data_IF_299554501213
#
_entry.id   IF_299554501213
#
_cell.length_a   1.000
_cell.length_b   1.000
_cell.length_c   1.000
_cell.angle_alpha   90.00
_cell.angle_beta   90.00
_cell.angle_gamma   90.00
#
_symmetry.space_group_name_H-M   'P 1'
#
loop_
_entity.id
_entity.type
_entity.pdbx_description
1 polymer ?
#
# COMPACT_ATOMS: atom_id res chain seq x y z
N UNK A 1 -26.08 5.22 21.44
CA UNK A 1 -27.03 4.64 20.46
C UNK A 1 -26.52 5.28 19.17
N UNK A 2 -26.01 4.54 18.93
CA UNK A 2 -25.34 4.73 17.13
C UNK A 2 -26.32 3.65 15.89
N UNK A 3 -27.21 4.12 15.58
CA UNK A 3 -27.91 3.29 14.87
C UNK A 3 -27.03 3.36 12.94
N UNK A 4 -27.01 2.46 12.67
CA UNK A 4 -26.44 1.87 11.49
C UNK A 4 -26.95 3.21 10.56
N UNK A 5 -26.48 3.60 9.35
CA UNK A 5 -27.17 4.74 8.38
C UNK A 5 -27.82 3.32 7.36
N UNK A 6 -27.24 2.01 7.32
CA UNK A 6 -27.82 1.56 6.06
C UNK A 6 -28.22 0.44 6.63
N UNK A 7 -29.78 0.62 5.73
CA UNK A 7 -30.85 -0.38 5.61
C UNK A 7 -29.91 -1.61 4.96
N UNK A 8 -30.17 -2.79 5.21
CA UNK A 8 -29.44 -4.10 4.53
C UNK A 8 -29.72 -4.16 3.08
N UNK A 9 -30.99 -3.26 2.46
CA UNK A 9 -31.67 -3.72 1.67
C UNK A 9 -31.26 -3.02 0.06
N UNK A 10 -30.06 -2.74 -0.61
CA UNK A 10 -29.59 -2.01 -1.21
C UNK A 10 -28.33 -2.09 -2.08
N UNK A 11 -27.65 -3.10 -1.07
CA UNK A 11 -26.60 -3.44 -1.26
C UNK A 11 -26.25 -4.93 -1.67
N UNK A 12 -24.80 -5.54 -2.46
CA UNK A 12 -24.95 -6.63 -2.43
C UNK A 12 -22.94 -6.67 -3.31
N UNK A 13 -22.54 -7.74 -2.04
CA UNK A 13 -21.22 -8.53 -2.34
C UNK A 13 -21.06 -9.10 -4.20
N UNK A 14 -20.21 -8.36 -4.98
CA UNK A 14 -20.34 -8.99 -6.05
C UNK A 14 -19.68 -10.62 -6.05
N UNK A 15 -20.75 -11.53 -6.53
CA UNK A 15 -20.30 -13.07 -6.84
C UNK A 15 -20.91 -13.54 -8.02
N UNK A 16 -20.29 -14.70 -8.84
CA UNK A 16 -21.20 -15.16 -10.03
C UNK A 16 -22.64 -15.12 -9.60
N UNK A 17 -23.18 -15.25 -8.46
CA UNK A 17 -24.48 -15.34 -8.43
C UNK A 17 -26.00 -14.00 -8.33
N UNK A 18 -24.72 -13.11 -7.87
CA UNK A 18 -25.07 -11.93 -7.64
C UNK A 18 -25.50 -11.11 -9.21
N UNK A 19 -24.26 -11.06 -10.30
CA UNK A 19 -24.34 -10.79 -11.07
C UNK A 19 -25.94 -10.65 -11.63
N UNK A 20 -26.91 -11.47 -11.51
CA UNK A 20 -28.08 -11.50 -12.04
C UNK A 20 -29.26 -10.35 -11.19
N UNK A 21 -28.92 -10.27 -10.13
CA UNK A 21 -29.65 -9.44 -9.27
C UNK A 21 -29.43 -8.19 -9.46
N UNK A 22 -31.01 -7.58 -10.22
CA UNK A 22 -31.42 -6.53 -10.72
C UNK A 22 -32.18 -5.26 -9.44
N UNK A 23 -32.11 -5.91 -8.31
CA UNK A 23 -33.03 -5.42 -7.49
C UNK A 23 -32.02 -4.57 -6.22
N UNK A 24 -30.73 -5.04 -6.68
CA UNK A 24 -29.68 -3.98 -5.81
C UNK A 24 -29.04 -2.64 -6.61
N UNK A 25 -28.89 -2.20 -6.08
CA UNK A 25 -28.44 -0.67 -6.64
C UNK A 25 -26.72 -0.73 -6.10
N UNK A 26 -26.34 -0.71 -5.47
CA UNK A 26 -24.95 -0.88 -4.73
C UNK A 26 -24.11 -2.17 -5.39
N UNK A 27 -23.12 -1.74 -5.61
CA UNK A 27 -22.06 -3.62 -5.69
C UNK A 27 -20.67 -3.38 -5.27
N UNK A 28 -20.58 -3.91 -4.69
CA UNK A 28 -19.26 -3.89 -3.50
C UNK A 28 -18.16 -4.93 -4.37
N UNK A 29 -17.22 -5.01 -5.10
CA UNK A 29 -16.35 -6.04 -5.49
C UNK A 29 -14.87 -5.71 -5.08
N UNK A 30 -13.70 -6.96 -4.69
CA UNK A 30 -12.94 -6.79 -5.51
C UNK A 30 -12.31 -6.33 -6.95
N UNK A 31 -11.19 -6.19 -6.90
CA UNK A 31 -10.76 -6.10 -8.09
C UNK A 31 -10.57 -7.62 -8.85
N UNK A 32 -10.01 -8.56 -8.03
CA UNK A 32 -10.51 -10.10 -9.07
C UNK A 32 -11.57 -10.30 -9.35
N UNK A 33 -12.38 -9.72 -8.12
CA UNK A 33 -13.82 -10.53 -8.44
C UNK A 33 -14.41 -9.98 -9.30
N UNK A 34 -14.33 -8.49 -10.21
CA UNK A 34 -14.73 -7.37 -10.63
C UNK A 34 -14.06 -7.95 -12.45
N UNK A 35 -12.73 -8.31 -12.28
CA UNK A 35 -12.37 -8.77 -14.10
C UNK A 35 -12.82 -9.92 -14.43
N UNK A 36 -13.21 -11.13 -13.13
CA UNK A 36 -13.85 -11.96 -13.42
C UNK A 36 -15.32 -11.78 -13.78
N UNK A 37 -15.80 -11.11 -13.89
CA UNK A 37 -17.75 -10.51 -13.63
C UNK A 37 -17.87 -9.44 -14.89
N UNK A 38 -16.96 -8.75 -14.91
CA UNK A 38 -17.66 -7.15 -15.47
C UNK A 38 -18.45 -7.44 -16.82
N UNK A 39 -17.65 -8.42 -18.22
CA UNK A 39 -18.17 -8.60 -18.93
C UNK A 39 -19.67 -8.97 -18.88
N UNK A 40 -20.45 -9.81 -17.82
CA UNK A 40 -21.23 -9.87 -17.83
C UNK A 40 -22.90 -9.06 -17.52
N UNK A 41 -22.17 -7.73 -17.49
CA UNK A 41 -23.33 -6.65 -17.15
C UNK A 41 -22.73 -5.90 -18.71
N UNK A 42 -23.93 -5.31 -18.75
CA UNK A 42 -24.19 -4.44 -19.45
C UNK A 42 -23.22 -2.85 -19.69
N UNK A 43 -22.39 -2.78 -20.66
CA UNK A 43 -21.70 -1.48 -20.69
C UNK A 43 -22.27 -0.24 -20.21
N UNK A 44 -23.57 0.04 -20.23
CA UNK A 44 -24.31 0.92 -19.15
C UNK A 44 -25.24 0.54 -18.20
N UNK A 45 -24.58 -0.21 -17.33
CA UNK A 45 -25.73 -0.86 -16.31
C UNK A 45 -25.04 -0.25 -15.21
N UNK A 46 -24.08 0.42 -14.83
CA UNK A 46 -23.46 1.19 -13.93
C UNK A 46 -23.81 2.46 -14.06
N UNK A 47 -24.22 3.63 -13.16
CA UNK A 47 -23.89 5.10 -13.74
C UNK A 47 -22.35 6.03 -13.13
N UNK A 48 -22.14 4.75 -12.05
CA UNK A 48 -20.80 5.29 -10.67
C UNK A 48 -19.78 4.29 -10.65
N UNK A 49 -18.76 4.26 -10.68
CA UNK A 49 -17.30 3.78 -10.18
C UNK A 49 -16.64 3.92 -9.55
N UNK A 50 -16.73 3.46 -8.30
CA UNK A 50 -15.89 4.15 -7.25
C UNK A 50 -14.86 2.81 -6.90
N UNK A 51 -13.56 3.51 -7.18
CA UNK A 51 -12.50 2.84 -7.23
C UNK A 51 -11.22 3.34 -5.98
N UNK A 52 -11.34 2.54 -4.58
CA UNK A 52 -10.22 2.91 -3.60
C UNK A 52 -9.52 1.88 -3.30
N UNK A 53 -8.03 2.83 -3.20
CA UNK A 53 -6.44 2.44 -3.48
C UNK A 53 -6.52 2.65 -4.45
N UNK A 54 -6.53 3.13 -5.55
CA UNK A 54 -6.53 2.98 -7.54
C UNK A 54 -4.86 3.57 -6.80
N UNK A 55 -4.40 2.39 -6.85
CA UNK A 55 -2.78 2.93 -7.17
C UNK A 55 -2.41 2.22 -8.48
N UNK A 56 -0.91 2.56 -8.63
CA UNK A 56 -0.19 2.79 -10.37
C UNK A 56 -0.46 1.35 -10.94
N UNK A 57 -0.26 0.03 -9.96
CA UNK A 57 -0.56 -1.36 -10.39
C UNK A 57 -1.99 -1.81 -11.12
N UNK A 58 -3.34 -1.22 -10.07
CA UNK A 58 -3.97 -1.68 -10.47
C UNK A 58 -4.50 -0.86 -11.81
N UNK A 59 -4.09 0.18 -12.23
CA UNK A 59 -4.68 0.62 -13.54
C UNK A 59 -4.04 -0.05 -14.75
N UNK A 60 -2.80 -0.49 -15.16
CA UNK A 60 -2.46 -1.56 -15.92
C UNK A 60 -2.69 -2.88 -16.42
N UNK A 61 -3.15 -3.65 -14.56
CA UNK A 61 -4.03 -4.72 -14.88
C UNK A 61 -5.58 -4.22 -15.21
N UNK A 62 -5.86 -3.61 -14.07
CA UNK A 62 -7.55 -3.12 -14.31
C UNK A 62 -7.90 -2.11 -15.48
N UNK A 63 -7.37 -1.64 -16.34
CA UNK A 63 -7.62 -0.62 -17.19
C UNK A 63 -9.07 -0.82 -18.31
N UNK A 64 -8.68 -1.75 -18.22
CA UNK A 64 -10.12 -2.47 -19.28
C UNK A 64 -11.43 -2.63 -18.71
N UNK A 65 -11.29 -2.74 -17.14
CA UNK A 65 -12.87 -2.64 -16.63
C UNK A 65 -13.02 -1.00 -16.51
N UNK A 66 -12.28 -0.18 -16.43
CA UNK A 66 -12.80 1.75 -16.26
C UNK A 66 -13.16 1.65 -18.03
N UNK A 67 -12.54 0.67 -18.61
CA UNK A 67 -12.66 1.25 -20.11
C UNK A 67 -14.37 0.95 -20.43
N UNK A 68 -14.71 -0.42 -20.29
CA UNK A 68 -15.55 -0.73 -20.30
C UNK A 68 -16.94 -0.59 -19.91
N UNK A 69 -16.88 0.27 -18.91
CA UNK A 69 -18.43 0.74 -18.15
C UNK A 69 -18.29 2.04 -19.09
N UNK A 70 -19.84 2.49 -19.29
CA UNK A 70 -19.97 4.00 -19.38
C UNK A 70 -20.49 4.60 -18.69
N UNK A 71 -19.80 4.27 -17.88
CA UNK A 71 -20.10 5.42 -16.57
C UNK A 71 -18.99 6.32 -15.88
N UNK A 72 -19.47 7.30 -14.72
CA UNK A 72 -18.72 8.43 -14.02
C UNK A 72 -17.54 7.40 -13.33
N UNK A 73 -16.68 7.83 -12.75
CA UNK A 73 -15.58 6.92 -12.44
C UNK A 73 -14.93 8.25 -11.18
N UNK A 74 -14.69 7.72 -10.17
CA UNK A 74 -14.28 8.38 -8.84
C UNK A 74 -12.83 7.02 -8.34
N UNK A 75 -11.62 7.89 -8.65
CA UNK A 75 -10.57 7.07 -8.02
C UNK A 75 -9.94 7.73 -6.19
N UNK A 76 -10.01 7.04 -5.69
CA UNK A 76 -9.53 7.38 -4.43
C UNK A 76 -8.28 6.53 -4.24
N UNK A 77 -7.15 7.53 -3.66
CA UNK A 77 -6.06 7.16 -3.42
C UNK A 77 -5.53 7.52 -1.89
N UNK A 78 -4.13 7.16 -1.44
CA UNK A 78 -4.07 7.97 -0.32
C UNK A 78 -1.95 8.00 -0.72
N UNK A 79 -1.87 7.76 -1.85
CA UNK A 79 -0.30 7.82 -2.23
C UNK A 79 0.08 8.85 -2.63
N UNK A 80 0.86 9.58 -2.47
CA UNK A 80 1.57 11.28 -3.03
C UNK A 80 1.21 11.29 -4.52
N UNK A 81 0.71 12.27 -5.05
CA UNK A 81 0.43 13.02 -6.54
C UNK A 81 1.56 12.97 -7.17
N UNK A 82 2.77 12.96 -6.50
CA UNK A 82 3.77 12.96 -6.91
C UNK A 82 4.16 11.27 -7.85
N UNK A 83 3.44 10.26 -7.07
CA UNK A 83 3.72 8.66 -7.34
C UNK A 83 2.71 8.77 -8.17
N UNK A 84 1.32 9.15 -8.88
CA UNK A 84 0.19 8.97 -9.86
C UNK A 84 0.75 9.28 -10.70
N UNK A 85 0.67 8.25 -11.99
CA UNK A 85 1.22 8.14 -13.40
C UNK A 85 0.56 8.49 -14.40
N UNK A 86 0.85 10.23 -15.36
CA UNK A 86 0.28 10.41 -16.22
C UNK A 86 -1.08 9.41 -16.87
N UNK A 87 -0.72 8.25 -16.78
CA UNK A 87 -2.12 7.38 -17.43
C UNK A 87 -3.11 7.13 -16.58
N UNK A 88 -2.43 7.40 -15.32
CA UNK A 88 -3.66 7.14 -14.35
C UNK A 88 -4.44 8.78 -14.06
N UNK A 89 -3.77 9.94 -14.40
CA UNK A 89 -4.53 11.00 -14.31
C UNK A 89 -5.43 10.71 -15.83
N UNK A 90 -4.84 10.56 -16.60
CA UNK A 90 -6.11 10.72 -17.92
C UNK A 90 -7.12 9.38 -17.87
N UNK A 91 -7.07 8.66 -17.48
CA UNK A 91 -7.93 7.48 -17.02
C UNK A 91 -9.33 8.36 -16.74
N UNK A 92 -9.24 8.42 -15.27
CA UNK A 92 -10.45 9.95 -14.40
C UNK A 92 -10.48 11.15 -15.31
N UNK A 93 -9.98 11.81 -16.45
CA UNK A 93 -10.32 13.45 -17.06
C UNK A 93 -9.43 14.27 -15.83
N UNK A 94 -8.43 13.81 -15.53
CA UNK A 94 -7.89 14.37 -14.49
C UNK A 94 -6.56 14.95 -14.94
N UNK A 95 -6.02 16.23 -14.82
CA UNK A 95 -4.92 17.13 -14.92
C UNK A 95 -3.64 16.22 -14.33
N UNK A 96 -2.50 15.94 -14.54
CA UNK A 96 -1.77 14.85 -14.13
C UNK A 96 -1.07 15.91 -13.27
N UNK A 97 -0.80 14.89 -11.67
CA UNK A 97 -0.04 15.73 -10.82
C UNK A 97 -1.35 16.75 -9.86
N UNK A 98 -2.20 17.09 -10.72
CA UNK A 98 -3.55 17.54 -10.53
C UNK A 98 -4.97 17.15 -9.79
N UNK A 99 -5.10 16.43 -8.76
CA UNK A 99 -6.34 15.34 -7.96
C UNK A 99 -7.63 16.92 -8.18
N UNK A 100 -8.84 16.39 -8.59
CA UNK A 100 -9.87 17.07 -7.81
C UNK A 100 -10.30 17.62 -6.46
N UNK A 101 -9.68 17.25 -5.75
CA UNK A 101 -9.32 17.28 -4.26
C UNK A 101 -8.01 16.39 -3.96
N UNK A 102 -8.23 17.80 -2.88
CA UNK A 102 -6.25 16.55 -1.81
C UNK A 102 -6.84 17.02 -0.84
N UNK A 103 -6.11 16.10 0.26
CA UNK A 103 -6.06 16.58 1.77
C UNK A 103 -5.19 15.77 2.43
N UNK A 104 -3.92 16.67 2.34
CA UNK A 104 -2.70 16.06 2.66
C UNK A 104 -2.41 15.42 3.97
N UNK A 105 -1.43 14.66 4.26
CA UNK A 105 -1.29 14.61 5.38
C UNK A 105 -0.90 15.51 6.83
N UNK A 106 0.20 16.43 6.23
CA UNK A 106 0.35 17.88 6.27
C UNK A 106 -1.28 18.70 7.35
N UNK A 107 -2.08 19.07 6.67
CA UNK A 107 -3.54 19.41 6.97
C UNK A 107 -3.96 18.11 8.18
N UNK A 108 -3.80 17.02 7.47
CA UNK A 108 -4.47 16.35 8.43
C UNK A 108 -3.89 16.45 10.01
N UNK A 109 -2.91 16.54 10.27
CA UNK A 109 -2.07 16.64 11.39
C UNK A 109 -2.24 18.17 12.24
N UNK A 110 -2.39 18.82 11.19
CA UNK A 110 -3.02 20.32 12.08
C UNK A 110 -4.20 20.75 12.27
N UNK A 111 -5.53 19.95 12.05
CA UNK A 111 -6.44 19.85 11.75
C UNK A 111 -6.74 18.78 13.25
N UNK A 112 -5.82 17.90 13.65
CA UNK A 112 -5.71 16.86 14.76
C UNK A 112 -6.47 15.55 14.38
N UNK A 113 -6.51 15.34 12.73
CA UNK A 113 -7.03 14.06 12.60
C UNK A 113 -6.22 12.66 12.92
N UNK A 114 -4.68 13.51 12.05
CA UNK A 114 -3.60 12.32 12.09
C UNK A 114 -2.88 12.62 13.31
N UNK A 115 -1.89 12.00 13.88
CA UNK A 115 -0.36 12.01 14.98
C UNK A 115 0.76 12.21 13.99
N UNK A 116 1.29 13.40 14.48
CA UNK A 116 2.62 13.44 13.51
C UNK A 116 3.56 12.28 14.07
N UNK A 117 4.65 12.33 12.92
CA UNK A 117 5.94 11.32 13.28
C UNK A 117 6.46 11.78 13.46
N UNK A 118 7.52 11.49 14.15
CA UNK A 118 9.46 11.73 13.86
C UNK A 118 9.76 10.36 13.12
N UNK A 119 10.93 10.75 12.16
CA UNK A 119 11.94 10.66 11.30
C UNK A 119 13.22 9.99 12.01
N UNK A 120 13.09 8.82 12.85
CA UNK A 120 15.01 8.43 13.39
C UNK A 120 15.53 7.32 12.58
N UNK A 121 16.68 8.26 11.53
CA UNK A 121 17.44 7.16 10.70
C UNK A 121 18.78 7.12 11.87
N UNK A 122 18.86 5.46 12.01
CA UNK A 122 19.80 4.63 12.73
C UNK A 122 20.35 4.13 11.16
N UNK A 123 22.21 4.38 10.98
CA UNK A 123 22.84 3.81 10.18
C UNK A 123 24.08 3.00 10.79
N UNK A 124 24.40 1.93 10.40
CA UNK A 124 25.10 1.55 10.91
C UNK A 124 26.30 2.19 9.84
N UNK A 125 27.53 1.27 9.75
CA UNK A 125 28.82 1.81 9.41
C UNK A 125 28.32 1.22 7.90
N UNK A 126 28.15 -0.48 7.88
CA UNK A 126 27.85 -1.16 6.99
C UNK A 126 26.91 -1.13 5.94
N UNK A 127 25.83 -0.37 6.26
CA UNK A 127 24.51 0.40 5.72
C UNK A 127 25.06 1.34 5.05
N UNK A 128 25.96 2.36 5.54
CA UNK A 128 26.28 4.02 4.58
C UNK A 128 27.05 3.46 3.78
N UNK A 129 28.26 2.24 3.58
CA UNK A 129 28.76 1.85 2.31
C UNK A 129 28.46 1.14 1.36
N UNK A 130 27.20 0.05 1.82
CA UNK A 130 26.56 -0.89 0.68
C UNK A 130 25.65 -0.18 0.17
N UNK A 131 24.53 0.78 1.26
CA UNK A 131 23.53 1.00 0.46
C UNK A 131 23.63 2.88 -0.49
N UNK A 132 24.61 2.44 -0.87
CA UNK A 132 24.55 3.56 -2.48
C UNK A 132 24.27 2.66 -3.95
N UNK A 133 23.29 2.06 -3.59
CA UNK A 133 22.37 1.83 -4.68
C UNK A 133 21.77 3.13 -5.42
N UNK A 134 21.65 3.13 -6.51
CA UNK A 134 20.71 4.20 -7.44
C UNK A 134 19.47 3.80 -7.43
N UNK A 135 18.92 4.75 -6.40
CA UNK A 135 17.71 5.05 -6.16
C UNK A 135 17.33 5.44 -7.38
N UNK A 136 16.35 4.96 -7.95
CA UNK A 136 15.97 4.57 -9.50
C UNK A 136 15.22 6.12 -9.15
N UNK A 137 14.98 6.97 -10.45
CA UNK A 137 14.49 8.10 -10.40
C UNK A 137 12.79 8.03 -10.89
N UNK A 138 11.94 8.73 -10.52
CA UNK A 138 10.44 8.49 -10.79
C UNK A 138 10.26 8.38 -12.38
N UNK A 139 11.35 8.59 -12.97
CA UNK A 139 10.71 8.41 -14.63
C UNK A 139 11.75 7.23 -14.86
N UNK A 140 12.74 6.34 -14.47
CA UNK A 140 13.26 5.29 -14.61
C UNK A 140 12.34 4.24 -13.99
N UNK A 141 11.80 4.28 -13.24
CA UNK A 141 10.56 3.68 -12.22
C UNK A 141 9.52 3.38 -13.37
N UNK A 142 8.77 4.63 -13.95
CA UNK A 142 7.81 4.81 -15.22
C UNK A 142 8.31 3.86 -16.51
N UNK A 143 9.78 4.14 -16.75
CA UNK A 143 10.12 3.19 -18.18
C UNK A 143 9.87 2.04 -17.83
N UNK A 144 10.35 0.91 -16.58
CA UNK A 144 10.52 0.10 -16.43
C UNK A 144 8.87 -0.67 -16.22
N UNK A 145 8.19 0.31 -15.33
CA UNK A 145 6.32 -0.40 -15.16
C UNK A 145 5.79 -0.61 -16.52
N UNK A 146 6.40 0.34 -17.78
CA UNK A 146 5.78 0.65 -18.82
C UNK A 146 6.17 -0.69 -20.12
N UNK A 147 7.33 -1.44 -19.16
CA UNK A 147 7.71 -2.89 -20.29
C UNK A 147 7.05 -4.22 -19.14
N UNK A 148 6.03 -3.56 -18.02
CA UNK A 148 5.40 -4.42 -17.78
C UNK A 148 6.61 -5.42 -16.25
N UNK A 149 7.67 -4.61 -16.00
CA UNK A 149 8.82 -5.14 -14.83
C UNK A 149 8.01 -4.57 -13.78
N UNK A 150 7.51 -5.17 -12.78
CA UNK A 150 7.93 -4.46 -11.47
C UNK A 150 9.34 -4.08 -10.64
N UNK A 151 9.52 -2.21 -10.34
CA UNK A 151 10.43 -1.77 -9.96
C UNK A 151 11.12 -2.48 -8.83
N UNK A 152 10.13 -3.09 -8.13
CA UNK A 152 10.24 -3.87 -6.91
C UNK A 152 10.95 -5.67 -7.03
N UNK A 153 10.98 -5.87 -7.97
CA UNK A 153 11.15 -6.82 -8.74
C UNK A 153 12.68 -7.00 -9.01
N UNK A 154 13.08 -5.76 -9.30
CA UNK A 154 14.26 -5.35 -9.73
C UNK A 154 15.03 -5.15 -8.66
N UNK A 155 16.07 -6.59 -8.48
CA UNK A 155 16.68 -6.90 -7.11
C UNK A 155 18.02 -6.28 -7.62
N UNK A 156 18.25 -4.99 -7.30
CA UNK A 156 19.93 -4.31 -7.55
C UNK A 156 20.86 -4.58 -6.65
N UNK A 157 21.60 -4.95 -7.36
CA UNK A 157 22.86 -5.79 -6.04
C UNK A 157 22.80 -6.12 -4.76
N UNK A 158 21.69 -7.88 -5.13
CA UNK A 158 21.14 -8.77 -4.45
C UNK A 158 22.28 -9.53 -3.62
N UNK A 159 23.70 -9.60 -3.94
CA UNK A 159 24.70 -9.92 -3.43
C UNK A 159 24.76 -10.09 -2.17
N UNK A 160 25.53 -8.29 -2.00
CA UNK A 160 26.13 -8.05 -1.34
C UNK A 160 24.85 -7.39 -0.48
N UNK A 161 23.59 -6.99 -0.34
CA UNK A 161 22.64 -6.21 0.21
C UNK A 161 22.31 -7.67 0.82
N UNK A 162 22.19 -8.50 0.49
CA UNK A 162 21.65 -9.82 0.32
C UNK A 162 22.70 -10.83 1.97
N UNK A 163 23.73 -10.74 1.89
CA UNK A 163 24.47 -11.19 2.75
C UNK A 163 24.60 -10.02 4.29
N UNK A 164 24.40 -8.92 4.18
CA UNK A 164 24.02 -7.86 4.72
C UNK A 164 23.26 -8.39 5.81
N UNK A 165 21.93 -8.21 4.96
CA UNK A 165 20.54 -8.15 5.40
C UNK A 165 20.47 -9.89 6.22
N UNK A 166 20.81 -11.18 6.02
CA UNK A 166 20.71 -12.36 6.37
C UNK A 166 21.88 -12.04 7.50
N UNK A 167 22.86 -11.03 7.83
CA UNK A 167 23.93 -11.22 8.77
C UNK A 167 23.28 -10.92 10.27
N UNK A 168 23.29 -11.88 10.69
CA UNK A 168 22.19 -12.08 12.49
C UNK A 168 23.00 -11.29 13.10
N UNK A 169 24.42 -11.03 12.85
CA UNK A 169 24.94 -10.05 13.93
C UNK A 169 24.14 -8.31 14.00
N UNK A 170 24.08 -8.14 12.98
CA UNK A 170 23.54 -6.66 12.30
C UNK A 170 22.44 -6.93 12.72
N UNK A 171 21.55 -7.65 12.66
CA UNK A 171 19.89 -7.67 12.84
C UNK A 171 20.06 -8.23 14.30
N UNK A 172 20.39 -8.46 15.36
CA UNK A 172 20.54 -8.48 16.74
C UNK A 172 21.04 -7.16 16.90
N UNK A 173 21.44 -6.37 16.83
CA UNK A 173 22.31 -5.08 16.70
C UNK A 173 20.61 -4.23 16.57
N UNK A 174 20.27 -4.41 15.18
CA UNK A 174 18.82 -3.86 14.91
C UNK A 174 17.55 -4.11 16.21
N UNK A 175 17.25 -5.02 16.58
CA UNK A 175 16.48 -5.22 17.43
C UNK A 175 16.73 -5.20 18.47
N UNK A 176 17.93 -5.12 19.07
CA UNK A 176 18.36 -4.80 20.21
C UNK A 176 18.71 -2.95 20.44
N UNK A 177 19.08 -2.34 19.47
CA UNK A 177 18.67 -0.92 19.32
C UNK A 177 16.96 -0.85 19.28
N UNK A 178 16.00 -1.11 19.08
CA UNK A 178 14.52 -0.78 18.96
C UNK A 178 14.31 -1.25 20.53
N UNK A 179 14.73 -2.53 21.00
CA UNK A 179 14.53 -2.76 22.16
C UNK A 179 15.01 -1.77 23.59
N UNK A 180 16.24 -0.89 23.03
CA UNK A 180 16.60 0.26 23.99
C UNK A 180 15.80 1.47 24.09
N UNK A 181 15.77 1.89 22.36
CA UNK A 181 15.62 3.38 22.16
C UNK A 181 14.02 3.40 21.07
N UNK A 182 13.51 2.16 21.41
CA UNK A 182 12.18 2.18 21.08
C UNK A 182 11.02 2.88 21.71
N UNK A 183 9.85 3.80 21.36
CA UNK A 183 9.27 4.57 22.07
C UNK A 183 8.12 3.39 23.21
N UNK A 184 8.12 3.82 24.08
CA UNK A 184 7.69 3.25 25.37
C UNK A 184 5.96 3.67 25.95
N UNK A 185 5.43 2.49 26.36
CA UNK A 185 4.62 3.42 26.50
C UNK A 185 3.92 4.20 27.97
N UNK A 186 2.44 4.60 28.87
CA UNK A 186 3.17 5.65 29.27
C UNK A 186 3.53 4.88 30.60
N UNK A 187 3.26 3.57 31.24
CA UNK A 187 4.53 3.05 32.13
C UNK A 187 5.75 3.30 32.02
N UNK A 188 6.66 3.64 30.80
CA UNK A 188 8.12 3.83 30.72
C UNK A 188 9.24 2.68 30.92
N UNK A 189 7.66 1.28 30.60
CA UNK A 189 8.65 -0.07 30.77
C UNK A 189 8.38 -0.79 29.63
N UNK A 190 7.50 -0.73 29.18
CA UNK A 190 6.42 -1.36 28.36
C UNK A 190 7.19 -0.89 26.89
N UNK A 191 7.31 -1.75 26.06
CA UNK A 191 7.60 -1.10 24.04
C UNK A 191 6.12 -0.91 24.12
N UNK A 192 6.03 0.22 23.44
CA UNK A 192 5.04 0.65 22.01
C UNK A 192 4.94 -0.98 20.92
N UNK A 193 3.36 -1.18 20.67
CA UNK A 193 2.91 -1.59 19.48
C UNK A 193 4.18 -1.52 18.20
N UNK A 194 5.11 -2.35 17.74
CA UNK A 194 5.88 -1.96 17.12
C UNK A 194 6.05 -3.21 15.55
N UNK A 195 5.58 -2.67 14.33
CA UNK A 195 6.04 -3.11 13.10
C UNK A 195 6.92 -2.98 12.83
N UNK A 196 7.48 -4.35 12.25
CA UNK A 196 8.98 -4.36 11.98
C UNK A 196 9.21 -4.61 10.36
N UNK A 197 9.53 -3.71 9.26
CA UNK A 197 9.46 -4.28 7.81
C UNK A 197 10.33 -4.90 7.32
N UNK A 198 10.51 -6.18 7.64
CA UNK A 198 11.57 -7.13 6.69
C UNK A 198 11.90 -7.01 5.07
N UNK A 199 13.30 -7.33 4.40
CA UNK A 199 12.72 -7.15 2.73
C UNK A 199 11.67 -8.39 1.91
N UNK A 200 11.53 -9.60 3.07
CA UNK A 200 11.41 -10.58 2.33
C UNK A 200 10.45 -11.50 3.81
N UNK A 201 9.86 -12.07 3.26
CA UNK A 201 9.34 -13.34 4.38
C UNK A 201 10.56 -14.42 5.13
N UNK A 202 11.23 -14.79 4.24
CA UNK A 202 12.52 -15.43 4.95
C UNK A 202 13.17 -14.63 5.70
N UNK A 203 13.21 -13.18 5.65
CA UNK A 203 14.33 -12.41 6.93
C UNK A 203 13.54 -12.19 8.06
N UNK A 204 11.66 -12.05 7.43
CA UNK A 204 11.05 -12.00 8.57
C UNK A 204 10.89 -12.86 9.82
N UNK A 205 10.95 -14.25 9.36
CA UNK A 205 11.30 -15.39 10.22
C UNK A 205 12.31 -15.27 10.65
N UNK A 206 13.62 -14.78 10.05
CA UNK A 206 14.78 -14.96 10.54
C UNK A 206 14.88 -13.90 11.81
N UNK A 207 14.43 -12.42 11.90
CA UNK A 207 13.95 -11.70 12.78
C UNK A 207 13.56 -12.20 13.90
N UNK A 208 12.01 -12.51 13.93
CA UNK A 208 11.34 -13.36 14.80
C UNK A 208 12.13 -14.29 15.28
N UNK A 209 12.62 -15.80 15.14
CA UNK A 209 13.69 -16.27 15.85
C UNK A 209 14.80 -15.54 16.48
N UNK A 210 15.75 -14.49 15.58
CA UNK A 210 16.26 -13.95 16.52
C UNK A 210 15.29 -13.17 17.98
N UNK A 211 14.86 -12.57 17.75
CA UNK A 211 13.92 -11.60 18.67
C UNK A 211 13.58 -12.75 19.84
N UNK A 212 13.50 -13.64 19.35
CA UNK A 212 12.57 -14.49 20.60
C UNK A 212 14.34 -15.58 21.13
N UNK A 213 15.13 -15.28 20.76
CA UNK A 213 16.85 -16.15 21.11
C UNK A 213 16.79 -14.78 22.07
N UNK A 214 16.49 -13.55 22.09
CA UNK A 214 17.33 -12.48 22.61
C UNK A 214 16.46 -12.07 23.73
N UNK A 215 15.19 -12.50 23.56
CA UNK A 215 14.11 -11.87 24.64
C UNK A 215 12.99 -12.73 25.12
N UNK A 216 13.49 -13.85 25.07
CA UNK A 216 12.36 -15.10 25.70
C UNK A 216 11.42 -14.80 26.56
N UNK A 217 11.58 -13.53 27.12
CA UNK A 217 10.22 -13.36 28.38
C UNK A 217 9.20 -12.26 27.86
N UNK A 218 9.52 -12.08 26.25
CA UNK A 218 8.38 -11.21 25.30
C UNK A 218 7.35 -11.96 24.56
N UNK A 219 7.09 -13.30 24.98
CA UNK A 219 6.48 -14.32 24.43
C UNK A 219 5.48 -14.47 24.82
#
# INVERSE_FOLDING_TARGET
MSQAIFSNDHFTILTSKSVQDSHNRIFIATYPAMIRLFEKFDPGFFDLIIADESHRSVYNIYGDLFRYFDALQVGLTATPVEMVSRSTCQLFGCDFKEPTCNYTLETAIEEGYLVPYQVVKHTTKFLREGIKGHALTAEEIAELEDKGIDPNSLDFDAQEIDRAVYNKDTNRKILQNLMENGIRQADGQTLGKTIVFARNHKHAKLLESLFDELYPQCR
#
